data_IF_712672619154
#
_entry.id   IF_712672619154
#
_cell.length_a   1.000
_cell.length_b   1.000
_cell.length_c   1.000
_cell.angle_alpha   90.00
_cell.angle_beta   90.00
_cell.angle_gamma   90.00
#
_symmetry.space_group_name_H-M   'P 1'
#
loop_
_entity.id
_entity.type
_entity.pdbx_description
1 polymer ?
#
# COMPACT_ATOMS: atom_id res chain seq x y z
N UNK A 1 -14.61 8.32 -3.47
CA UNK A 1 -13.73 8.56 -4.21
C UNK A 1 -13.01 7.64 -5.59
N UNK A 2 -13.12 7.96 -6.64
CA UNK A 2 -12.98 7.24 -7.52
C UNK A 2 -11.57 7.30 -8.40
N UNK A 3 -10.46 6.38 -8.49
CA UNK A 3 -9.32 5.92 -8.63
C UNK A 3 -9.23 5.04 -10.01
N UNK A 4 -8.22 5.09 -10.46
CA UNK A 4 -8.04 4.05 -11.74
C UNK A 4 -6.83 3.56 -11.20
N UNK A 5 -6.96 2.22 -11.49
CA UNK A 5 -5.93 1.44 -10.95
C UNK A 5 -5.02 0.80 -12.30
N UNK A 6 -3.36 1.29 -12.27
CA UNK A 6 -2.87 0.65 -13.51
C UNK A 6 -1.75 -0.22 -12.92
N UNK A 7 -1.91 -1.21 -13.06
CA UNK A 7 -0.86 -2.26 -12.88
C UNK A 7 0.56 -2.56 -14.05
N UNK A 8 1.69 -2.80 -13.58
CA UNK A 8 2.95 -2.82 -14.40
C UNK A 8 3.70 -3.36 -14.28
N UNK A 9 3.72 -4.47 -15.23
CA UNK A 9 4.38 -6.03 -15.21
C UNK A 9 3.63 -6.73 -14.34
N UNK A 10 4.22 -8.34 -14.01
CA UNK A 10 3.85 -8.85 -13.38
C UNK A 10 3.25 -9.14 -11.52
N UNK A 11 3.95 -8.01 -11.04
CA UNK A 11 3.50 -8.04 -9.58
C UNK A 11 2.81 -7.03 -9.50
N UNK A 12 2.67 -5.95 -10.46
CA UNK A 12 2.04 -4.54 -10.71
C UNK A 12 0.40 -5.02 -10.78
N UNK A 13 0.34 -5.85 -11.56
CA UNK A 13 -0.64 -6.80 -12.61
C UNK A 13 -2.24 -7.52 -11.39
N UNK A 14 -0.73 -8.65 -10.73
CA UNK A 14 -1.04 -9.04 -9.63
C UNK A 14 -1.51 -8.41 -8.52
N UNK A 15 -1.35 -7.19 -8.34
CA UNK A 15 -2.05 -6.78 -6.83
C UNK A 15 -3.21 -5.73 -7.63
N UNK A 16 -3.37 -5.39 -9.15
CA UNK A 16 -4.30 -4.67 -9.25
C UNK A 16 -5.91 -5.87 -9.50
N UNK A 17 -5.15 -7.27 -9.80
CA UNK A 17 -5.83 -8.50 -9.83
C UNK A 17 -6.27 -8.07 -8.58
N UNK A 18 -5.72 -8.34 -7.31
CA UNK A 18 -6.23 -8.75 -5.82
C UNK A 18 -6.69 -7.35 -5.08
N UNK A 19 -5.86 -6.16 -5.62
CA UNK A 19 -7.60 -5.21 -5.82
C UNK A 19 -8.90 -5.35 -5.90
N UNK A 20 -8.58 -5.85 -7.48
CA UNK A 20 -10.63 -6.06 -8.01
C UNK A 20 -11.32 -7.01 -7.01
N UNK A 21 -10.58 -8.05 -6.72
CA UNK A 21 -11.27 -9.09 -5.86
C UNK A 21 -11.29 -8.41 -4.31
N UNK A 22 -10.56 -7.99 -3.66
CA UNK A 22 -10.73 -7.31 -2.38
C UNK A 22 -11.60 -6.14 -2.81
N UNK A 23 -11.84 -5.69 -3.38
CA UNK A 23 -13.19 -4.18 -3.56
C UNK A 23 -14.34 -5.13 -3.86
N UNK A 24 -14.23 -6.42 -4.94
CA UNK A 24 -15.88 -6.97 -4.80
C UNK A 24 -16.37 -7.87 -3.61
N UNK A 25 -15.34 -8.43 -3.09
CA UNK A 25 -15.55 -8.78 -1.20
C UNK A 25 -16.06 -8.61 -0.41
N UNK A 26 -15.24 -6.72 -0.13
CA UNK A 26 -16.02 -5.97 0.53
C UNK A 26 -16.62 -5.29 0.14
N UNK A 27 -16.87 -5.15 -0.97
CA UNK A 27 -18.33 -3.86 -1.50
C UNK A 27 -17.59 -2.74 -1.87
N UNK A 28 -16.29 -2.47 -1.59
CA UNK A 28 -15.37 -1.53 -1.60
C UNK A 28 -15.20 -0.74 -2.91
N UNK A 29 -16.39 -0.43 -3.85
CA UNK A 29 -15.76 -0.56 -5.47
C UNK A 29 -15.00 1.14 -5.72
N UNK A 30 -13.87 1.54 -5.15
CA UNK A 30 -13.31 2.73 -4.97
C UNK A 30 -12.51 2.99 -7.03
N UNK A 31 -12.35 1.58 -7.70
CA UNK A 31 -12.37 1.87 -8.70
C UNK A 31 -13.13 2.03 -9.97
N UNK A 32 -14.10 1.81 -9.88
CA UNK A 32 -15.32 1.21 -10.48
C UNK A 32 -14.89 0.79 -11.39
N UNK A 33 -14.20 -0.24 -11.91
CA UNK A 33 -13.74 -0.95 -13.13
C UNK A 33 -12.36 -0.15 -13.80
N UNK A 34 -12.47 1.26 -13.56
CA UNK A 34 -11.12 2.00 -13.93
C UNK A 34 -9.62 1.06 -14.17
N UNK A 35 -9.01 -0.21 -14.83
CA UNK A 35 -8.86 -0.56 -14.60
C UNK A 35 -7.53 -0.81 -15.97
N UNK A 36 -6.43 -1.07 -16.00
CA UNK A 36 -5.02 -1.66 -17.09
C UNK A 36 -4.16 -2.37 -16.05
N UNK A 37 -3.56 -3.42 -17.29
CA UNK A 37 -2.65 -4.21 -16.73
C UNK A 37 -1.79 -3.60 -17.87
N UNK A 38 -0.67 -3.15 -17.88
CA UNK A 38 0.74 -3.52 -18.65
C UNK A 38 1.71 -4.12 -18.34
N UNK A 39 2.26 -5.25 -19.47
CA UNK A 39 3.32 -6.28 -19.16
C UNK A 39 3.91 -6.68 -20.45
N UNK A 40 5.19 -6.68 -20.62
CA UNK A 40 6.15 -6.83 -21.65
C UNK A 40 6.13 -8.76 -22.03
N UNK A 41 5.27 -9.34 -21.20
CA UNK A 41 5.35 -10.97 -21.59
C UNK A 41 3.93 -11.07 -21.47
N UNK A 42 3.69 -12.03 -22.65
CA UNK A 42 2.06 -12.21 -22.89
C UNK A 42 1.43 -13.17 -21.61
N UNK A 43 2.61 -14.29 -21.59
CA UNK A 43 1.92 -15.06 -20.09
C UNK A 43 1.25 -14.48 -19.01
N UNK A 44 2.11 -13.25 -18.84
CA UNK A 44 1.57 -12.75 -17.24
C UNK A 44 -0.17 -12.50 -17.34
N UNK A 45 -0.70 -12.64 -18.49
CA UNK A 45 -1.95 -12.04 -18.36
C UNK A 45 -2.46 -13.13 -18.01
N UNK A 46 -2.25 -14.71 -18.35
CA UNK A 46 -2.49 -15.66 -18.11
C UNK A 46 -3.46 -15.82 -16.08
N UNK A 47 -2.52 -15.25 -15.10
CA UNK A 47 -2.63 -15.15 -14.17
C UNK A 47 -4.17 -14.45 -13.59
N UNK A 48 -4.42 -13.32 -14.59
CA UNK A 48 -5.80 -12.39 -14.23
C UNK A 48 -6.67 -12.98 -14.64
N UNK A 49 -7.64 -12.62 -13.44
CA UNK A 49 -9.38 -13.60 -13.86
C UNK A 49 -10.13 -12.39 -13.49
N UNK A 50 -9.59 -11.16 -12.96
CA UNK A 50 -10.72 -10.49 -12.33
C UNK A 50 -10.48 -8.83 -13.29
N UNK A 51 -9.30 -9.23 -14.27
CA UNK A 51 -8.93 -7.78 -14.97
C UNK A 51 -9.45 -8.35 -16.01
N UNK A 52 -10.29 -7.67 -17.35
CA UNK A 52 -11.01 -7.77 -18.14
C UNK A 52 -9.86 -7.79 -19.20
N UNK A 53 -9.77 -8.59 -20.20
CA UNK A 53 -9.04 -8.91 -21.28
C UNK A 53 -8.98 -7.37 -21.94
N UNK A 54 -9.54 -6.72 -22.21
CA UNK A 54 -10.07 -5.67 -23.05
C UNK A 54 -8.75 -4.27 -22.10
N UNK A 55 -8.77 -4.86 -21.26
CA UNK A 55 -7.53 -3.97 -20.12
C UNK A 55 -6.38 -4.57 -19.94
N UNK A 56 -5.59 -5.12 -20.54
CA UNK A 56 -4.15 -6.22 -21.01
C UNK A 56 -3.56 -5.35 -22.13
N UNK A 57 -2.89 -4.64 -21.89
CA UNK A 57 -1.86 -4.04 -22.66
C UNK A 57 -0.22 -4.76 -22.64
N UNK A 58 -0.24 -5.20 -23.63
CA UNK A 58 0.84 -6.14 -24.50
C UNK A 58 2.51 -5.30 -24.84
N UNK A 59 3.42 -4.49 -23.97
CA UNK A 59 4.06 -3.71 -24.83
C UNK A 59 5.48 -4.89 -25.33
N UNK A 60 5.59 -4.33 -26.24
CA UNK A 60 6.90 -4.36 -27.16
C UNK A 60 6.52 -5.77 -27.93
N UNK A 61 5.21 -6.15 -28.29
CA UNK A 61 4.90 -6.78 -29.33
C UNK A 61 5.68 -7.02 -30.50
N UNK A 62 5.60 -5.99 -31.58
CA UNK A 62 6.98 -5.46 -32.55
C UNK A 62 8.28 -5.28 -31.87
N UNK A 63 8.89 -5.13 -30.57
CA UNK A 63 10.17 -4.77 -30.02
C UNK A 63 11.16 -6.13 -30.67
N UNK A 64 11.83 -5.98 -31.47
CA UNK A 64 13.36 -6.74 -32.11
C UNK A 64 13.61 -7.42 -31.13
N UNK A 65 13.85 -6.55 -29.82
CA UNK A 65 14.93 -7.20 -28.55
C UNK A 65 14.06 -8.32 -27.54
N UNK A 66 12.42 -8.25 -27.95
CA UNK A 66 11.83 -9.13 -26.72
C UNK A 66 10.23 -9.66 -27.78
N UNK A 67 10.17 -8.66 -28.68
CA UNK A 67 8.62 -9.99 -29.15
C UNK A 67 7.69 -10.69 -27.98
N UNK A 68 7.23 -9.63 -27.07
CA UNK A 68 6.20 -9.85 -26.16
C UNK A 68 6.85 -11.08 -25.24
N UNK A 69 8.03 -11.68 -25.24
CA UNK A 69 8.34 -12.29 -24.43
C UNK A 69 9.46 -12.26 -22.99
N UNK A 70 9.49 -11.01 -22.89
CA UNK A 70 9.89 -9.67 -21.65
C UNK A 70 11.00 -9.65 -21.85
N UNK A 71 11.53 -8.51 -20.50
CA UNK A 71 12.47 -8.00 -21.11
C UNK A 71 13.72 -8.61 -19.99
N UNK A 72 13.80 -9.49 -19.39
CA UNK A 72 14.80 -10.58 -18.08
C UNK A 72 15.19 -9.85 -17.53
N UNK A 73 14.48 -8.71 -16.56
CA UNK A 73 14.96 -7.86 -15.61
C UNK A 73 15.71 -6.37 -16.10
N UNK A 74 15.87 -6.78 -17.26
CA UNK A 74 16.42 -5.07 -17.66
C UNK A 74 15.47 -4.11 -17.89
N UNK A 75 16.00 -3.04 -16.94
CA UNK A 75 15.08 -2.08 -16.64
C UNK A 75 14.96 -0.91 -17.80
N UNK A 76 16.45 -0.99 -18.32
CA UNK A 76 16.50 0.29 -19.28
C UNK A 76 15.95 0.01 -20.80
N UNK A 77 15.87 -1.61 -20.87
CA UNK A 77 14.98 -2.29 -22.26
C UNK A 77 13.77 -2.14 -22.19
N UNK A 78 13.09 -2.48 -20.81
CA UNK A 78 11.94 -1.97 -20.41
C UNK A 78 11.22 -0.56 -20.54
N UNK A 79 12.06 0.39 -20.11
CA UNK A 79 12.22 1.64 -20.52
C UNK A 79 12.02 1.81 -21.80
N UNK A 80 12.79 1.55 -22.57
CA UNK A 80 12.93 1.89 -24.52
C UNK A 80 11.61 1.02 -25.03
N UNK A 81 11.02 -0.52 -24.48
CA UNK A 81 10.28 -0.99 -25.40
C UNK A 81 8.46 0.22 -25.04
N UNK A 82 8.85 0.35 -23.57
CA UNK A 82 7.55 1.53 -23.18
C UNK A 82 7.42 3.10 -24.00
N UNK A 83 9.14 3.52 -24.08
CA UNK A 83 8.50 5.10 -25.10
C UNK A 83 8.65 4.40 -26.34
N UNK A 84 8.59 3.30 -26.61
CA UNK A 84 8.50 3.21 -27.69
C UNK A 84 7.03 3.00 -28.75
N UNK A 85 6.52 2.58 -27.54
CA UNK A 85 4.77 2.19 -27.89
C UNK A 85 4.16 3.14 -27.34
N UNK A 86 4.66 4.29 -27.21
CA UNK A 86 4.41 5.53 -26.75
C UNK A 86 2.74 6.15 -27.07
N UNK A 87 2.59 5.36 -28.30
CA UNK A 87 1.09 6.01 -29.06
C UNK A 87 -0.03 4.84 -28.72
N UNK A 88 0.68 3.50 -27.87
CA UNK A 88 -0.19 2.69 -27.85
C UNK A 88 -0.76 2.89 -26.14
N UNK A 89 0.04 2.93 -25.19
CA UNK A 89 0.05 3.62 -23.96
C UNK A 89 -0.88 4.86 -24.03
N UNK A 90 -0.66 5.89 -24.85
CA UNK A 90 -1.99 6.59 -24.60
C UNK A 90 -3.23 6.21 -25.35
N UNK A 91 -3.53 5.48 -26.16
CA UNK A 91 -4.85 4.73 -27.18
C UNK A 91 -5.24 4.40 -25.41
N UNK A 92 -4.62 3.56 -24.99
CA UNK A 92 -5.30 2.47 -23.92
C UNK A 92 -5.69 3.65 -22.50
N UNK A 93 -5.35 4.30 -22.66
CA UNK A 93 -5.66 5.40 -21.48
C UNK A 93 -6.68 5.87 -21.28
N UNK A 94 -7.16 6.29 -22.55
CA UNK A 94 -8.51 6.48 -23.11
C UNK A 94 -9.19 5.52 -22.29
N UNK A 95 -9.36 4.27 -22.27
CA UNK A 95 -10.25 3.56 -21.25
C UNK A 95 -9.87 4.02 -20.16
N UNK A 96 -9.84 4.60 -19.58
CA UNK A 96 -9.57 5.24 -17.83
C UNK A 96 -10.72 6.48 -17.55
N UNK A 97 -11.00 7.25 -18.33
CA UNK A 97 -11.93 7.98 -18.47
C UNK A 97 -11.17 9.17 -17.02
N UNK A 98 -10.02 9.63 -17.74
CA UNK A 98 -9.17 10.35 -16.69
C UNK A 98 -9.75 11.49 -15.99
N UNK A 99 -10.51 12.24 -16.84
CA UNK A 99 -10.98 13.48 -16.43
C UNK A 99 -12.28 13.60 -15.09
N UNK A 100 -13.00 12.23 -14.77
CA UNK A 100 -13.50 11.72 -13.95
C UNK A 100 -13.02 11.25 -12.39
N UNK A 101 -11.59 11.27 -12.79
CA UNK A 101 -10.77 10.00 -11.71
C UNK A 101 -10.57 11.33 -10.59
N UNK A 102 -10.51 10.82 -9.47
CA UNK A 102 -9.69 11.78 -8.03
C UNK A 102 -8.18 11.81 -8.26
N UNK A 103 -7.87 10.75 -8.55
CA UNK A 103 -6.30 9.97 -9.09
C UNK A 103 -6.07 8.95 -9.56
N UNK A 104 -5.08 8.42 -9.95
CA UNK A 104 -4.07 7.51 -10.71
C UNK A 104 -2.98 6.34 -9.53
N UNK A 105 -3.48 5.40 -9.59
CA UNK A 105 -2.51 4.41 -8.86
C UNK A 105 -1.54 3.97 -9.71
N UNK A 106 -0.28 3.63 -9.92
CA UNK A 106 0.82 3.08 -10.64
C UNK A 106 1.17 1.78 -9.68
N UNK A 107 0.91 0.61 -9.80
CA UNK A 107 1.50 -0.50 -8.94
C UNK A 107 2.58 -0.98 -9.96
N UNK A 108 3.32 -1.37 -9.32
CA UNK A 108 4.54 -2.13 -9.95
C UNK A 108 5.62 -2.69 -8.46
N UNK A 109 6.30 -3.96 -9.29
CA UNK A 109 7.27 -4.82 -8.40
C UNK A 109 8.48 -3.83 -8.93
N UNK A 110 9.42 -2.76 -7.65
CA UNK A 110 10.71 -1.89 -8.31
C UNK A 110 11.79 -2.85 -8.95
N UNK A 111 11.83 -4.60 -8.06
CA UNK A 111 12.71 -5.39 -8.40
C UNK A 111 12.76 -6.16 -9.96
N UNK A 112 11.48 -5.96 -10.70
CA UNK A 112 11.30 -6.26 -12.00
C UNK A 112 12.08 -5.25 -13.04
N UNK A 113 12.20 -6.15 -13.84
CA UNK A 113 12.71 -5.59 -15.14
C UNK A 113 11.21 -4.72 -15.98
N UNK A 114 10.43 -4.77 -16.07
CA UNK A 114 9.22 -4.74 -16.78
C UNK A 114 8.47 -3.70 -15.83
N UNK A 115 8.38 -3.89 -14.66
CA UNK A 115 7.43 -2.93 -13.78
C UNK A 115 8.65 -1.47 -12.91
N UNK A 116 9.64 -2.30 -12.91
CA UNK A 116 10.73 -1.06 -12.80
C UNK A 116 11.44 -0.05 -13.51
N UNK A 117 11.23 -0.26 -14.84
CA UNK A 117 11.72 0.24 -16.10
C UNK A 117 10.25 0.57 -17.18
N UNK A 118 9.61 0.35 -17.28
CA UNK A 118 8.40 0.73 -17.85
C UNK A 118 7.65 1.68 -17.07
N UNK A 119 6.96 1.05 -15.71
CA UNK A 119 6.22 2.10 -14.81
C UNK A 119 6.32 3.64 -14.22
N UNK A 120 7.67 3.80 -14.53
CA UNK A 120 8.16 5.25 -14.50
C UNK A 120 7.85 5.89 -15.82
N UNK A 121 8.01 5.34 -16.99
CA UNK A 121 7.24 5.88 -18.38
C UNK A 121 5.50 6.35 -18.37
N UNK A 122 5.15 5.09 -18.08
CA UNK A 122 4.00 5.61 -17.77
C UNK A 122 2.97 6.30 -16.89
N UNK A 123 4.00 6.38 -15.41
CA UNK A 123 3.77 7.70 -15.02
C UNK A 123 3.85 8.71 -15.65
N UNK A 124 5.20 9.11 -16.01
CA UNK A 124 5.49 10.39 -17.15
C UNK A 124 4.32 10.69 -17.59
N UNK A 125 3.50 9.54 -18.54
CA UNK A 125 2.48 9.44 -19.42
C UNK A 125 1.38 10.37 -19.08
N UNK A 126 1.21 9.65 -17.52
CA UNK A 126 0.04 9.93 -16.96
C UNK A 126 -0.40 11.25 -16.79
N UNK A 127 1.19 11.85 -16.16
CA UNK A 127 0.98 13.05 -15.56
C UNK A 127 0.74 14.35 -17.02
N UNK A 128 1.22 13.79 -18.38
CA UNK A 128 0.50 14.76 -19.42
C UNK A 128 -0.76 15.29 -19.54
N UNK A 129 -1.61 13.96 -19.48
CA UNK A 129 -3.13 13.84 -19.79
C UNK A 129 -3.75 14.15 -18.85
N UNK A 130 -3.42 14.10 -17.04
CA UNK A 130 -3.96 14.60 -16.21
C UNK A 130 -3.83 15.47 -15.52
N UNK A 131 -4.24 15.88 -14.84
CA UNK A 131 -3.81 17.56 -13.72
C UNK A 131 -4.28 16.44 -12.26
N UNK A 132 -4.99 15.59 -12.41
CA UNK A 132 -5.03 14.73 -11.16
C UNK A 132 -3.53 14.34 -10.79
N UNK A 133 -3.83 13.49 -9.36
CA UNK A 133 -2.55 13.08 -8.41
C UNK A 133 -2.26 11.82 -9.53
N UNK A 134 -1.16 11.26 -9.43
CA UNK A 134 -0.41 10.07 -9.96
C UNK A 134 0.21 9.65 -9.07
N UNK A 135 -0.40 8.61 -7.95
CA UNK A 135 0.55 7.87 -7.28
C UNK A 135 1.15 6.96 -7.39
N UNK A 136 2.41 6.68 -7.33
CA UNK A 136 3.37 5.32 -7.05
C UNK A 136 2.84 4.18 -6.19
N UNK A 137 2.15 3.08 -6.48
CA UNK A 137 2.78 2.07 -5.51
C UNK A 137 3.49 0.97 -6.10
N UNK A 138 5.20 0.92 -5.25
CA UNK A 138 5.94 -0.14 -5.28
C UNK A 138 6.31 -1.30 -3.84
N UNK A 139 6.28 -2.13 -4.89
CA UNK A 139 6.73 -2.89 -3.97
C UNK A 139 8.60 -3.13 -3.95
N UNK A 140 8.97 -3.30 -3.01
CA UNK A 140 10.28 -3.71 -2.68
C UNK A 140 10.38 -5.29 -2.51
N UNK A 141 11.95 -5.31 -3.23
CA UNK A 141 12.50 -7.01 -3.27
C UNK A 141 12.66 -7.56 -1.68
N UNK A 142 12.28 -9.00 -1.88
CA UNK A 142 12.63 -9.26 -0.43
C UNK A 142 14.56 -9.53 -0.29
N UNK A 143 15.17 -9.93 0.93
CA UNK A 143 16.53 -9.90 0.46
C UNK A 143 17.00 -10.95 0.51
N UNK A 144 16.40 -12.05 -0.01
CA UNK A 144 16.49 -13.25 -0.68
C UNK A 144 16.20 -13.41 -1.66
N UNK A 145 15.91 -12.58 -2.52
CA UNK A 145 16.08 -12.06 -4.04
C UNK A 145 17.20 -12.06 -4.57
N UNK A 146 17.93 -12.11 -5.68
CA UNK A 146 19.03 -11.99 -6.28
C UNK A 146 19.90 -10.38 -6.33
N UNK A 147 20.75 -9.90 -6.13
CA UNK A 147 21.45 -8.49 -6.33
C UNK A 147 21.25 -7.60 -7.50
N UNK A 148 20.58 -8.75 -8.72
CA UNK A 148 19.99 -7.37 -9.78
C UNK A 148 18.98 -6.85 -9.11
N UNK A 149 17.75 -7.72 -8.54
CA UNK A 149 16.75 -6.96 -8.27
C UNK A 149 16.46 -5.75 -6.97
N UNK A 150 17.85 -5.78 -6.36
CA UNK A 150 17.96 -4.92 -5.66
C UNK A 150 18.92 -4.09 -6.07
N UNK A 151 19.27 -3.62 -6.94
CA UNK A 151 19.81 -2.98 -7.98
C UNK A 151 18.85 -2.23 -8.96
N UNK A 152 18.04 -3.27 -9.54
CA UNK A 152 16.39 -2.62 -9.92
C UNK A 152 15.63 -2.08 -9.17
N UNK A 153 15.47 -2.22 -8.27
CA UNK A 153 14.79 -1.83 -7.25
C UNK A 153 15.28 -0.50 -6.72
N UNK A 154 16.11 -0.43 -6.39
CA UNK A 154 16.93 1.13 -5.90
C UNK A 154 16.93 2.20 -7.22
N UNK A 155 17.30 1.76 -8.51
CA UNK A 155 16.92 2.70 -10.00
C UNK A 155 15.88 2.83 -9.63
N UNK A 156 14.75 2.40 -9.61
CA UNK A 156 13.25 2.25 -9.80
C UNK A 156 12.45 3.61 -8.95
N UNK A 157 12.99 3.23 -7.79
CA UNK A 157 12.41 3.96 -6.59
C UNK A 157 12.62 5.30 -6.92
N UNK A 158 13.95 5.53 -7.24
CA UNK A 158 14.95 6.82 -7.98
C UNK A 158 13.53 7.38 -8.78
N UNK A 159 13.36 6.96 -9.77
CA UNK A 159 12.49 7.60 -10.77
C UNK A 159 11.18 7.20 -10.38
N UNK A 160 10.88 6.50 -9.73
CA UNK A 160 9.25 6.60 -9.03
C UNK A 160 9.15 8.15 -8.41
N UNK A 161 10.38 7.97 -7.37
CA UNK A 161 9.69 9.42 -6.34
C UNK A 161 10.43 10.70 -7.19
N UNK A 162 10.91 10.81 -8.29
CA UNK A 162 11.18 11.61 -9.05
C UNK A 162 10.13 12.38 -9.82
N UNK A 163 8.86 11.51 -10.06
CA UNK A 163 7.77 12.00 -10.92
C UNK A 163 6.44 11.44 -10.91
N UNK A 164 6.16 10.35 -9.50
CA UNK A 164 5.05 10.56 -8.69
C UNK A 164 4.87 11.31 -8.14
N UNK A 165 3.38 11.78 -7.59
CA UNK A 165 2.72 12.92 -6.57
C UNK A 165 3.15 12.49 -5.41
N UNK A 166 3.51 10.94 -5.16
CA UNK A 166 3.84 9.89 -3.99
C UNK A 166 4.15 8.77 -4.53
N UNK A 167 5.00 8.30 -3.02
CA UNK A 167 5.03 6.58 -3.58
C UNK A 167 4.87 5.62 -2.23
N UNK A 168 3.69 5.27 -2.34
CA UNK A 168 3.62 3.94 -0.97
C UNK A 168 4.65 2.94 -1.19
N UNK A 169 4.94 2.70 -0.14
CA UNK A 169 5.50 1.48 -0.51
C UNK A 169 5.68 -0.04 0.37
N UNK A 170 5.42 -0.97 -0.16
CA UNK A 170 6.01 -2.38 0.62
C UNK A 170 6.53 -3.19 0.82
N UNK A 171 7.42 -3.57 1.59
CA UNK A 171 8.78 -4.08 1.72
C UNK A 171 8.65 -6.04 1.89
N UNK A 172 8.31 -7.07 0.91
CA UNK A 172 7.91 -7.97 0.68
C UNK A 172 8.74 -8.55 1.58
N UNK A 173 10.04 -8.29 2.01
CA UNK A 173 11.12 -8.76 3.12
C UNK A 173 10.33 -8.82 4.32
N UNK A 174 9.57 -7.18 5.05
CA UNK A 174 9.38 -7.14 5.76
C UNK A 174 8.38 -8.44 6.57
N UNK A 175 7.03 -8.76 5.43
CA UNK A 175 6.09 -9.16 5.20
C UNK A 175 6.28 -10.52 5.09
N UNK A 176 7.69 -11.47 4.79
CA UNK A 176 7.65 -12.83 4.53
C UNK A 176 8.44 -13.12 5.77
N UNK A 177 9.26 -12.61 6.57
CA UNK A 177 9.46 -12.93 7.95
C UNK A 177 10.58 -14.05 7.44
N UNK A 178 11.09 -14.09 6.13
CA UNK A 178 12.27 -14.80 5.76
C UNK A 178 11.85 -16.56 5.71
N UNK A 179 13.17 -17.63 4.91
CA UNK A 179 12.33 -18.64 4.86
C UNK A 179 11.91 -19.48 5.93
N UNK A 180 11.64 -19.04 7.41
CA UNK A 180 10.55 -19.80 8.38
C UNK A 180 9.32 -19.91 7.72
N UNK A 181 8.74 -19.10 6.80
CA UNK A 181 7.23 -19.16 6.20
C UNK A 181 7.37 -19.71 4.93
N UNK A 182 8.48 -20.75 4.32
CA UNK A 182 8.20 -21.48 3.23
C UNK A 182 8.88 -20.08 2.04
N UNK A 183 9.07 -20.66 0.78
CA UNK A 183 9.20 -19.87 -0.45
C UNK A 183 8.50 -18.55 -0.97
N UNK A 184 9.14 -17.63 -0.97
CA UNK A 184 8.18 -16.53 -1.36
C UNK A 184 7.70 -16.41 -2.61
N UNK A 185 7.55 -17.22 -3.43
CA UNK A 185 6.43 -17.62 -4.36
C UNK A 185 5.38 -18.11 -4.03
N UNK A 186 5.31 -18.88 -2.68
CA UNK A 186 3.88 -18.88 -2.11
C UNK A 186 3.36 -18.05 -1.29
N UNK A 187 4.27 -17.19 -0.78
CA UNK A 187 3.45 -15.97 -0.41
C UNK A 187 3.05 -14.84 -0.89
N UNK A 188 3.05 -14.75 -2.28
CA UNK A 188 2.99 -13.73 -3.08
C UNK A 188 1.40 -13.12 -2.74
N UNK A 189 0.37 -14.76 -3.12
CA UNK A 189 -1.05 -14.39 -2.82
C UNK A 189 -1.14 -13.72 -1.15
N UNK A 190 -0.87 -14.32 0.04
CA UNK A 190 -1.16 -13.43 1.44
C UNK A 190 -0.45 -12.04 0.88
N UNK A 191 0.80 -11.69 0.53
CA UNK A 191 1.23 -10.51 0.73
C UNK A 191 0.45 -9.62 0.11
N UNK A 192 0.02 -9.88 -0.94
CA UNK A 192 -1.31 -9.07 -2.08
C UNK A 192 -2.11 -9.02 -1.52
N UNK A 193 -2.86 -9.69 -0.22
CA UNK A 193 -4.25 -9.25 0.20
C UNK A 193 -3.71 -8.53 1.63
N UNK A 194 -2.15 -8.80 1.89
CA UNK A 194 -2.23 -7.40 2.95
C UNK A 194 -1.85 -6.30 2.61
N UNK A 195 -1.48 -6.36 1.46
CA UNK A 195 -1.28 -4.88 0.38
C UNK A 195 -2.53 -4.12 -0.07
N UNK A 196 -3.71 -4.90 -0.36
CA UNK A 196 -4.88 -4.77 -0.57
C UNK A 196 -5.52 -3.77 0.52
N UNK A 197 -5.46 -4.81 1.73
CA UNK A 197 -6.28 -4.91 2.64
C UNK A 197 -5.90 -3.13 3.41
N UNK A 198 -4.46 -2.58 3.23
CA UNK A 198 -3.63 -1.28 4.28
C UNK A 198 -4.38 -0.34 3.50
N UNK A 199 -4.04 -0.53 1.95
CA UNK A 199 -4.28 0.77 0.68
C UNK A 199 -5.50 1.17 0.88
N UNK A 200 -6.62 0.02 0.38
CA UNK A 200 -8.09 0.15 0.52
C UNK A 200 -8.84 0.82 1.76
N UNK A 201 -8.06 0.61 3.33
CA UNK A 201 -8.55 0.99 4.27
C UNK A 201 -8.19 2.53 4.20
N UNK A 202 -7.32 3.28 3.46
CA UNK A 202 -7.27 4.48 3.27
C UNK A 202 -7.45 5.11 2.27
N UNK A 203 -7.51 4.23 1.08
CA UNK A 203 -8.09 5.13 -0.66
C UNK A 203 -9.31 4.58 -0.29
N UNK A 204 -10.14 3.54 0.21
CA UNK A 204 -11.73 3.57 -0.09
C UNK A 204 -12.58 3.84 0.86
N UNK A 205 -12.16 4.87 0.91
CA UNK A 205 -13.21 5.52 2.58
C UNK A 205 -14.32 6.47 1.78
N UNK A 206 -15.47 6.19 1.97
CA UNK A 206 -17.00 6.88 2.21
C UNK A 206 -17.18 5.63 0.56
N UNK A 207 -16.91 4.73 0.54
CA UNK A 207 -17.66 3.78 -0.95
C UNK A 207 -18.26 2.86 -0.17
N UNK A 208 -18.70 2.77 0.99
CA UNK A 208 -19.85 1.95 1.81
C UNK A 208 -20.99 3.13 2.11
N UNK A 209 -22.31 2.28 1.90
CA UNK A 209 -23.66 3.21 2.33
C UNK A 209 -23.75 3.72 3.26
N UNK A 210 -22.60 2.99 4.44
CA UNK A 210 -22.79 3.79 5.49
C UNK A 210 -21.77 5.01 6.48
N UNK A 211 -21.44 5.47 5.03
CA UNK A 211 -20.91 7.37 4.76
C UNK A 211 -21.35 8.14 5.41
N UNK A 212 -23.13 8.10 5.75
CA UNK A 212 -23.64 9.27 6.17
C UNK A 212 -23.78 9.00 7.79
N UNK A 213 -23.24 7.75 8.33
CA UNK A 213 -22.72 7.98 9.71
C UNK A 213 -21.65 8.45 10.09
N UNK A 214 -21.04 8.61 9.18
CA UNK A 214 -19.35 9.06 9.66
C UNK A 214 -19.63 10.39 10.40
N UNK A 215 -18.79 10.61 11.59
CA UNK A 215 -18.72 11.93 12.61
C UNK A 215 -17.84 12.95 12.07
N UNK A 216 -17.03 12.28 11.22
CA UNK A 216 -15.73 12.74 10.45
C UNK A 216 -15.41 12.05 9.10
N UNK A 217 -15.89 12.57 8.34
CA UNK A 217 -15.42 12.32 7.07
C UNK A 217 -13.94 12.66 6.05
N UNK A 218 -13.43 11.92 5.84
CA UNK A 218 -12.27 12.15 5.22
C UNK A 218 -12.31 11.77 3.18
N UNK A 219 -11.87 13.30 2.47
CA UNK A 219 -12.34 13.02 1.67
C UNK A 219 -11.14 12.87 0.46
N UNK A 220 -11.44 12.76 -0.80
CA UNK A 220 -9.64 12.71 -1.66
C UNK A 220 -8.84 14.19 -1.05
N UNK A 221 -9.53 15.33 -0.93
CA UNK A 221 -8.67 16.37 -0.65
C UNK A 221 -8.00 16.18 0.14
N UNK A 222 -8.23 15.61 1.54
CA UNK A 222 -7.46 15.29 2.57
C UNK A 222 -6.32 14.25 2.16
N UNK A 223 -6.74 13.25 1.72
CA UNK A 223 -5.45 12.21 1.26
C UNK A 223 -4.43 13.08 0.02
N UNK A 224 -5.10 13.51 -0.35
CA UNK A 224 -3.95 14.38 -1.37
C UNK A 224 -3.27 15.44 -0.85
N UNK A 225 -3.67 16.43 0.67
CA UNK A 225 -3.24 16.96 1.10
C UNK A 225 -1.90 16.34 2.43
N UNK A 226 -2.52 14.99 2.66
CA UNK A 226 -1.36 14.43 2.74
C UNK A 226 -0.06 13.71 2.14
N UNK A 227 -0.37 13.54 0.65
CA UNK A 227 0.91 12.81 -0.18
C UNK A 227 1.49 13.88 -0.83
N UNK A 228 0.93 15.03 -0.86
CA UNK A 228 1.23 16.25 -1.78
C UNK A 228 2.64 16.87 -1.25
N UNK A 229 2.91 16.26 0.02
CA UNK A 229 4.62 16.16 -0.03
C UNK A 229 5.33 15.70 -1.06
N UNK A 230 5.21 14.48 -2.09
CA UNK A 230 6.01 14.02 -2.78
C UNK A 230 6.66 12.75 -1.69
N UNK A 231 7.40 11.85 -2.22
CA UNK A 231 8.57 11.18 -1.40
C UNK A 231 8.00 9.98 -1.16
N UNK A 232 8.77 9.45 -0.02
CA UNK A 232 7.84 8.01 0.66
C UNK A 232 6.86 7.93 1.23
N UNK A 233 6.20 7.17 1.28
CA UNK A 233 4.75 6.74 1.95
C UNK A 233 4.85 5.42 2.35
N UNK A 234 4.28 5.09 4.22
CA UNK A 234 4.39 4.09 4.38
C UNK A 234 2.73 3.58 5.45
N UNK A 235 2.32 2.37 5.41
CA UNK A 235 0.91 2.20 5.77
C UNK A 235 1.21 1.46 7.09
N UNK A 236 0.68 1.88 8.15
CA UNK A 236 0.40 1.39 9.22
C UNK A 236 -1.16 0.82 9.15
N UNK A 237 -1.22 -0.27 10.00
CA UNK A 237 -2.47 -1.20 10.44
C UNK A 237 -2.65 -2.23 11.04
N UNK A 238 -3.77 -1.84 12.30
CA UNK A 238 -3.99 -3.03 13.53
C UNK A 238 -5.26 -3.29 13.01
N UNK A 239 -5.70 -4.20 13.60
CA UNK A 239 -7.05 -4.70 14.25
C UNK A 239 -7.04 -5.79 15.57
N UNK A 240 -8.44 -5.30 15.71
CA UNK A 240 -9.12 -6.36 17.13
C UNK A 240 -10.44 -6.83 17.00
N UNK A 241 -10.14 -8.06 16.50
CA UNK A 241 -11.28 -8.97 16.62
C UNK A 241 -12.89 -8.13 18.08
N UNK A 242 -14.20 -8.17 17.87
CA UNK A 242 -14.86 -8.06 18.96
C UNK A 242 -15.67 -9.42 19.05
N UNK A 243 -15.64 -9.63 20.55
CA UNK A 243 -16.69 -10.49 20.88
C UNK A 243 -18.05 -10.79 20.68
N UNK A 244 -18.01 -10.71 19.69
CA UNK A 244 -20.21 -10.38 19.13
C UNK A 244 -21.23 -11.23 19.94
N UNK A 245 -20.55 -12.23 20.26
CA UNK A 245 -21.40 -13.51 21.27
C UNK A 245 -22.08 -12.74 22.56
N UNK A 246 -21.32 -12.15 23.35
CA UNK A 246 -21.44 -11.67 24.61
C UNK A 246 -22.06 -10.35 24.77
N UNK A 247 -22.02 -9.25 23.62
CA UNK A 247 -22.22 -8.06 24.00
C UNK A 247 -23.66 -8.04 23.70
N UNK A 248 -24.30 -8.35 22.96
CA UNK A 248 -25.83 -7.40 22.94
C UNK A 248 -26.89 -8.06 23.47
N UNK A 249 -27.07 -9.10 24.01
CA UNK A 249 -28.16 -9.73 25.33
C UNK A 249 -27.49 -9.09 26.97
N UNK A 250 -25.77 -8.87 26.78
CA UNK A 250 -25.40 -8.63 27.61
C UNK A 250 -25.82 -6.98 28.17
N UNK A 251 -25.58 -5.93 27.34
CA UNK A 251 -25.88 -4.21 26.50
C UNK A 251 -27.60 -3.95 27.37
N UNK A 252 -28.69 -4.97 26.35
CA UNK A 252 -29.34 -4.81 26.97
C UNK A 252 -29.99 -5.28 27.90
N UNK A 253 -29.39 -6.35 28.99
CA UNK A 253 -29.69 -6.36 30.26
C UNK A 253 -29.13 -5.65 31.38
N UNK A 254 -28.07 -5.03 30.65
CA UNK A 254 -27.11 -4.00 31.49
C UNK A 254 -27.89 -2.61 31.71
N UNK A 255 -28.81 -2.66 30.83
CA UNK A 255 -29.73 -1.18 31.12
C UNK A 255 -30.67 -1.21 31.88
N UNK A 256 -31.48 -2.65 32.62
CA UNK A 256 -32.32 -2.34 33.35
C UNK A 256 -31.69 -2.66 34.57
N UNK A 257 -30.54 -2.63 35.09
CA UNK A 257 -30.04 -3.45 36.33
C UNK A 257 -28.86 -2.25 37.29
N UNK A 258 -28.10 -1.72 36.52
CA UNK A 258 -27.54 -0.70 37.13
C UNK A 258 -26.58 0.61 35.92
N UNK A 259 -27.43 1.79 35.55
CA UNK A 259 -26.73 2.05 34.44
C UNK A 259 -25.66 2.95 34.55
N UNK A 260 -25.30 3.78 35.86
CA UNK A 260 -23.69 4.98 35.36
C UNK A 260 -22.63 4.65 35.69
N UNK A 261 -22.26 3.56 36.84
CA UNK A 261 -20.78 3.04 37.08
C UNK A 261 -20.38 2.15 35.81
N UNK A 262 -21.51 1.27 35.73
CA UNK A 262 -20.62 -0.03 34.49
C UNK A 262 -20.62 0.82 33.30
N UNK A 263 -21.44 1.73 32.39
CA UNK A 263 -20.98 2.69 31.46
C UNK A 263 -19.74 3.67 31.53
N UNK A 264 -19.62 4.14 32.83
CA UNK A 264 -18.42 5.11 32.52
C UNK A 264 -16.77 4.09 32.62
N UNK A 265 -17.34 2.46 33.40
CA UNK A 265 -16.07 1.63 33.04
C UNK A 265 -15.80 1.34 31.81
N UNK A 266 -16.69 0.93 31.26
CA UNK A 266 -17.32 0.34 29.47
C UNK A 266 -16.83 1.46 28.75
N UNK A 267 -17.10 2.76 29.01
CA UNK A 267 -16.72 3.70 28.13
C UNK A 267 -14.73 3.60 28.23
N UNK A 268 -14.34 3.85 29.20
CA UNK A 268 -13.11 3.59 29.96
C UNK A 268 -12.03 2.80 29.15
N UNK A 269 -12.87 1.20 28.72
CA UNK A 269 -12.21 0.13 28.80
C UNK A 269 -12.32 0.33 26.67
N UNK A 270 -13.15 0.69 26.12
CA UNK A 270 -13.39 1.31 24.80
C UNK A 270 -12.26 2.11 24.52
N UNK A 271 -12.27 3.28 24.74
CA UNK A 271 -11.27 4.30 25.05
C UNK A 271 -9.77 4.00 24.94
N UNK A 272 -9.68 2.76 26.10
CA UNK A 272 -7.90 2.44 25.91
C UNK A 272 -7.83 1.78 24.85
N UNK A 273 -8.53 0.95 24.20
CA UNK A 273 -8.77 -0.19 23.43
C UNK A 273 -8.05 0.51 21.71
N UNK A 274 -9.02 1.34 21.82
CA UNK A 274 -9.06 2.66 20.62
C UNK A 274 -7.56 3.00 20.86
N UNK A 275 -6.92 3.97 21.77
CA UNK A 275 -5.79 4.40 21.74
C UNK A 275 -4.49 3.01 21.44
N UNK A 276 -4.90 2.13 22.03
CA UNK A 276 -3.43 0.90 21.63
C UNK A 276 -3.49 0.35 20.35
N UNK A 277 -4.89 0.54 20.23
CA UNK A 277 -4.95 -0.05 18.67
C UNK A 277 -4.65 1.25 17.53
N UNK A 278 -4.43 2.18 17.97
CA UNK A 278 -3.29 3.45 17.14
C UNK A 278 -2.12 3.21 17.63
N UNK A 279 -1.42 3.00 18.51
CA UNK A 279 -0.76 2.87 18.50
C UNK A 279 0.08 1.79 18.05
N UNK A 280 -0.56 0.58 18.25
CA UNK A 280 -0.39 -0.52 17.26
C UNK A 280 -0.47 -0.02 15.75
N UNK A 281 -1.03 0.19 15.50
CA UNK A 281 -1.14 0.98 13.72
C UNK A 281 0.41 1.34 13.28
N UNK A 282 0.84 2.54 14.31
CA UNK A 282 1.78 3.34 14.01
C UNK A 282 3.21 2.93 14.29
N UNK A 283 3.10 1.44 15.20
CA UNK A 283 4.57 1.03 15.55
C UNK A 283 4.71 -0.66 15.23
N UNK A 284 3.51 -1.42 14.70
CA UNK A 284 3.84 -2.72 13.93
C UNK A 284 2.81 -2.58 12.99
N UNK A 285 4.08 -3.43 12.04
CA UNK A 285 2.73 -3.85 11.02
C UNK A 285 3.35 -2.09 9.66
N UNK A 286 4.06 -1.91 9.83
CA UNK A 286 4.08 -0.56 8.45
C UNK A 286 4.13 -1.93 7.46
N UNK A 287 3.70 -1.14 5.95
CA UNK A 287 3.88 -1.43 4.62
C UNK A 287 5.96 -1.47 4.58
N UNK A 288 6.25 -0.45 5.46
CA UNK A 288 7.41 -0.12 4.61
C UNK A 288 7.78 0.23 6.22
N UNK A 289 8.94 -0.44 6.76
CA UNK A 289 9.56 -0.07 8.25
C UNK A 289 10.68 0.70 8.41
N UNK A 290 9.81 1.95 8.62
CA UNK A 290 10.42 3.25 8.63
C UNK A 290 10.70 3.85 10.20
N UNK A 291 11.40 5.27 10.52
CA UNK A 291 11.19 5.62 11.96
C UNK A 291 9.69 7.43 11.69
N UNK A 292 8.67 6.64 12.39
CA UNK A 292 7.50 7.54 12.30
C UNK A 292 7.74 8.81 12.75
N UNK A 293 9.05 9.28 13.51
CA UNK A 293 9.25 10.33 13.93
C UNK A 293 9.93 11.57 12.27
N UNK A 294 10.15 10.76 11.22
CA UNK A 294 10.93 11.27 9.85
C UNK A 294 9.54 11.67 9.29
N UNK A 295 8.27 11.15 9.71
CA UNK A 295 7.38 11.58 8.42
C UNK A 295 6.73 13.17 8.64
N UNK A 296 6.46 13.69 7.17
CA UNK A 296 6.16 15.00 7.33
C UNK A 296 4.42 15.50 7.59
N UNK A 297 3.47 14.23 7.13
CA UNK A 297 2.48 14.11 7.70
C UNK A 297 1.54 13.28 7.71
N UNK A 298 1.12 12.63 8.35
CA UNK A 298 0.39 11.55 9.06
C UNK A 298 -1.64 11.79 8.64
N UNK A 299 -2.44 10.60 8.11
CA UNK A 299 -3.29 10.59 7.80
C UNK A 299 -3.75 9.23 9.16
N UNK A 300 -5.28 9.13 9.80
CA UNK A 300 -5.71 7.98 10.47
C UNK A 300 -6.82 7.89 10.33
N UNK A 301 -7.31 6.88 10.08
CA UNK A 301 -8.65 6.38 9.15
C UNK A 301 -8.97 5.53 11.08
N UNK A 302 -9.66 5.15 11.59
CA UNK A 302 -10.27 4.48 12.67
C UNK A 302 -11.51 3.63 11.81
N UNK A 303 -12.01 2.47 11.68
CA UNK A 303 -13.12 1.66 11.37
C UNK A 303 -13.58 0.40 12.08
N UNK A 304 -15.13 0.95 12.08
CA UNK A 304 -15.72 -0.38 13.01
C UNK A 304 -17.14 -0.13 13.56
N UNK A 305 -17.81 -0.58 14.20
CA UNK A 305 -18.88 0.20 14.84
C UNK A 305 -19.01 0.85 15.47
N UNK A 306 -20.00 1.93 14.96
CA UNK A 306 -19.87 3.29 16.36
C UNK A 306 -19.56 3.20 17.37
N UNK A 307 -20.30 2.28 17.99
CA UNK A 307 -20.65 1.90 19.35
C UNK A 307 -19.19 1.25 20.20
N UNK A 308 -18.30 0.79 19.43
CA UNK A 308 -17.03 0.29 19.48
C UNK A 308 -15.55 1.21 19.04
N UNK A 309 -16.16 2.36 18.81
CA UNK A 309 -15.29 3.57 18.28
C UNK A 309 -15.28 4.95 19.46
N UNK A 310 -14.43 4.73 20.45
CA UNK A 310 -14.58 5.92 21.29
C UNK A 310 -13.85 7.47 20.51
N UNK A 311 -14.23 8.22 20.39
CA UNK A 311 -14.27 9.72 20.59
C UNK A 311 -12.14 9.90 21.00
N UNK A 312 -12.76 9.92 22.74
CA UNK A 312 -12.04 10.27 23.27
C UNK A 312 -10.27 8.95 23.45
N UNK A 313 -10.95 7.56 23.17
CA UNK A 313 -9.71 7.38 22.91
C UNK A 313 -8.82 7.21 21.51
N UNK A 314 -9.76 7.74 20.36
CA UNK A 314 -8.79 8.45 19.17
C UNK A 314 -8.49 9.73 19.06
N UNK A 315 -8.88 10.84 19.81
CA UNK A 315 -8.44 11.99 20.07
C UNK A 315 -6.99 12.21 20.79
N UNK A 316 -7.03 10.97 22.03
CA UNK A 316 -6.06 10.25 22.75
C UNK A 316 -4.58 9.74 22.08
N UNK A 317 -5.24 8.64 20.65
CA UNK A 317 -4.14 8.65 20.26
C UNK A 317 -3.75 9.34 19.02
N UNK A 318 -4.23 10.15 18.21
CA UNK A 318 -4.20 11.39 17.93
C UNK A 318 -3.20 12.47 17.79
N UNK A 319 -3.41 12.71 19.73
CA UNK A 319 -2.69 13.52 19.86
C UNK A 319 -0.72 12.78 20.19
N UNK A 320 -0.95 11.63 20.76
CA UNK A 320 -0.47 11.07 20.85
C UNK A 320 0.95 10.94 19.68
N UNK A 321 0.10 10.57 18.47
CA UNK A 321 0.71 10.26 17.05
C UNK A 321 1.19 11.91 16.57
N UNK A 322 0.27 12.69 16.92
CA UNK A 322 0.98 14.25 16.81
C UNK A 322 2.56 14.30 17.09
N UNK A 323 2.63 14.28 18.85
CA UNK A 323 3.97 13.60 19.71
C UNK A 323 4.73 13.24 18.85
N UNK A 324 5.07 11.98 18.81
CA UNK A 324 5.85 10.73 18.45
C UNK A 324 6.42 11.38 17.18
N UNK A 325 5.71 11.62 16.05
CA UNK A 325 6.00 11.99 14.48
C UNK A 325 6.33 13.56 14.59
N UNK A 326 6.33 14.39 15.18
CA UNK A 326 6.34 15.91 15.22
C UNK A 326 5.88 15.97 13.56
N UNK A 327 4.65 15.53 13.18
CA UNK A 327 4.22 15.66 11.59
C UNK A 327 3.56 17.13 11.55
N UNK A 328 4.05 18.02 10.30
CA UNK A 328 3.68 19.17 10.22
C UNK A 328 1.53 19.29 10.37
N UNK A 329 1.22 18.12 9.84
CA UNK A 329 -0.37 18.29 10.05
C UNK A 329 -0.88 16.52 10.20
N UNK A 330 -1.78 16.32 11.09
CA UNK A 330 -2.31 14.67 11.14
C UNK A 330 -3.91 15.09 10.56
N UNK A 331 -4.03 14.59 9.52
CA UNK A 331 -5.58 14.31 9.32
C UNK A 331 -6.64 13.02 9.69
N UNK A 332 -7.14 13.12 10.05
CA UNK A 332 -7.83 11.99 11.01
C UNK A 332 -9.14 11.96 10.53
N UNK A 333 -10.08 10.70 10.27
CA UNK A 333 -11.42 10.47 9.87
C UNK A 333 -12.34 8.88 10.27
N UNK A 334 -13.10 8.51 10.39
CA UNK A 334 -13.85 7.47 10.83
C UNK A 334 -14.47 6.70 9.54
N UNK A 335 -14.60 5.35 9.39
CA UNK A 335 -15.13 4.40 8.60
C UNK A 335 -16.05 3.82 9.34
N UNK A 336 -17.46 4.30 9.61
CA UNK A 336 -18.54 3.82 10.97
C UNK A 336 -18.92 2.47 9.47
N UNK A 337 -18.66 1.14 10.13
CA UNK A 337 -19.62 -0.16 9.96
C UNK A 337 -20.26 -0.75 11.13
N UNK A 338 -21.35 -0.55 10.89
CA UNK A 338 -22.09 -1.20 12.16
C UNK A 338 -22.24 -2.72 12.31
N UNK A 339 -21.91 -3.41 11.02
CA UNK A 339 -21.91 -4.93 11.08
C UNK A 339 -20.79 -5.41 11.04
N UNK A 340 -19.88 -4.72 11.34
CA UNK A 340 -18.38 -5.31 11.54
C UNK A 340 -18.17 -5.75 12.85
N UNK A 341 -17.36 -7.11 12.31
CA UNK A 341 -16.77 -7.88 13.51
C UNK A 341 -15.47 -7.54 14.48
N UNK A 342 -15.10 -6.18 13.84
CA UNK A 342 -13.97 -6.00 14.13
C UNK A 342 -13.56 -4.34 14.27
N UNK A 343 -12.64 -4.08 14.99
CA UNK A 343 -12.45 -2.53 15.03
C UNK A 343 -10.57 -2.34 14.26
N UNK A 344 -11.04 -1.63 13.30
CA UNK A 344 -8.95 -1.19 13.09
C UNK A 344 -8.60 0.33 12.84
N UNK A 345 -7.61 0.39 13.28
CA UNK A 345 -6.75 1.73 13.00
C UNK A 345 -5.88 1.54 11.72
N UNK A 346 -5.79 2.72 10.87
CA UNK A 346 -5.18 2.49 9.16
C UNK A 346 -4.21 4.06 9.64
N UNK A 347 -2.85 4.00 9.85
CA UNK A 347 -2.17 5.16 9.39
C UNK A 347 -1.54 5.38 8.23
N UNK A 348 -1.87 6.72 7.08
CA UNK A 348 -0.63 6.73 6.32
C UNK A 348 0.49 7.58 7.01
N UNK A 349 1.53 7.58 6.56
CA UNK A 349 2.58 8.66 7.19
C UNK A 349 3.32 8.73 5.67
N UNK A 350 3.48 9.82 5.38
CA UNK A 350 3.92 10.96 4.04
C UNK A 350 5.31 11.42 4.37
N UNK A 351 5.85 11.07 3.23
CA UNK A 351 7.15 12.06 3.05
C UNK A 351 8.30 11.22 4.28
N UNK A 352 7.79 10.11 4.57
CA UNK A 352 9.19 9.31 5.58
C UNK A 352 10.42 9.51 5.09
N UNK A 353 11.37 9.59 6.09
CA UNK A 353 12.80 9.85 5.17
C UNK A 353 14.08 9.40 6.03
N UNK A 354 13.75 8.51 7.41
CA UNK A 354 14.48 7.57 7.72
C UNK A 354 14.12 6.07 7.58
N UNK A 355 14.64 5.36 6.29
CA UNK A 355 13.48 4.63 5.92
C UNK A 355 15.33 3.45 5.72
N UNK A 356 15.56 2.54 6.74
CA UNK A 356 16.57 1.94 7.00
C UNK A 356 16.59 0.57 5.24
N UNK A 357 15.45 0.27 5.08
CA UNK A 357 15.40 -0.68 3.95
C UNK A 357 15.87 -0.03 2.75
N UNK A 358 15.46 1.25 2.43
CA UNK A 358 16.20 2.19 1.48
C UNK A 358 17.55 2.11 1.22
N UNK A 359 17.76 2.34 2.18
CA UNK A 359 19.45 2.52 2.41
C UNK A 359 20.26 1.18 2.28
N UNK A 360 19.86 -0.24 2.81
CA UNK A 360 20.02 -1.26 2.58
C UNK A 360 20.30 -1.51 1.28
N UNK A 361 19.41 -1.73 0.51
CA UNK A 361 19.34 -1.86 -1.02
C UNK A 361 19.79 -0.61 -1.93
N UNK A 362 20.34 0.93 -1.29
CA UNK A 362 21.33 1.72 -2.38
C UNK A 362 22.51 1.10 -1.69
N UNK A 363 22.98 0.31 -0.56
CA UNK A 363 23.93 -0.18 -0.41
C UNK A 363 24.76 -1.48 -1.33
N UNK A 364 23.12 -2.24 -1.20
CA UNK A 364 23.56 -3.79 -2.01
C UNK A 364 23.51 -3.12 -3.68
N UNK A 365 22.88 -2.47 -4.32
CA UNK A 365 22.84 -1.86 -5.59
C UNK A 365 24.10 -1.21 -5.80
N UNK A 366 24.90 -0.70 -4.84
CA UNK A 366 26.36 0.20 -4.98
C UNK A 366 27.65 -1.28 -5.26
N UNK A 367 27.08 -2.16 -4.02
CA UNK A 367 27.84 -3.45 -4.10
C UNK A 367 27.84 -4.18 -5.80
N UNK A 368 26.74 -4.40 -5.96
CA UNK A 368 26.39 -5.16 -7.06
C UNK A 368 27.12 -4.28 -8.38
N UNK A 369 26.70 -3.48 -8.56
CA UNK A 369 28.08 -2.59 -9.52
C UNK A 369 29.15 -2.79 -9.43
N UNK A 370 30.12 -2.44 -8.64
CA UNK A 370 31.29 -2.61 -7.87
C UNK A 370 32.37 -3.72 -8.20
N UNK A 371 30.87 -5.15 -8.27
CA UNK A 371 31.53 -6.38 -8.04
C UNK A 371 31.77 -7.29 -6.94
N UNK A 372 31.94 -6.15 -5.75
CA UNK A 372 32.52 -6.96 -4.25
C UNK A 372 31.31 -7.26 -3.66
N UNK A 373 31.42 -8.81 -3.38
CA UNK A 373 30.68 -9.85 -2.56
C UNK A 373 30.42 -8.95 -0.78
N UNK A 374 29.07 -8.72 -0.82
CA UNK A 374 29.07 -8.34 0.94
C UNK A 374 29.46 -9.76 1.64
N UNK A 375 30.40 -9.43 2.71
CA UNK A 375 30.40 -10.57 3.46
C UNK A 375 29.38 -10.30 4.33
N UNK A 376 28.44 -11.53 4.58
CA UNK A 376 27.41 -11.96 5.55
C UNK A 376 28.22 -12.30 7.29
N UNK A 377 28.13 -11.22 7.62
CA UNK A 377 29.17 -11.60 8.83
C UNK A 377 28.48 -12.73 9.88
N UNK A 378 27.99 -13.55 9.86
CA UNK A 378 28.28 -14.87 10.82
C UNK A 378 29.27 -14.51 11.89
N UNK A 379 28.61 -13.94 13.00
CA UNK A 379 29.37 -13.65 14.11
C UNK A 379 29.32 -15.07 15.08
N UNK A 380 30.18 -16.07 14.29
CA UNK A 380 30.46 -16.99 14.92
C UNK A 380 31.44 -17.22 16.40
N UNK A 381 30.84 -16.29 17.66
CA UNK A 381 31.49 -16.36 19.05
C UNK A 381 32.07 -18.35 18.95
N UNK A 382 33.46 -18.03 18.43
CA UNK A 382 34.34 -19.11 19.80
C UNK A 382 33.60 -19.67 20.53
N UNK A 383 33.21 -20.65 21.27
CA UNK A 383 33.16 -21.40 22.22
C UNK A 383 34.39 -22.19 22.17
N UNK A 384 35.69 -22.06 22.72
CA UNK A 384 36.58 -22.59 23.41
C UNK A 384 36.73 -22.79 24.49
N UNK A 385 36.55 -23.91 24.86
CA UNK A 385 36.92 -23.97 26.09
C UNK A 385 37.41 -25.88 25.99
N UNK A 386 38.59 -25.96 27.25
CA UNK A 386 40.17 -27.05 26.67
C UNK A 386 39.40 -28.26 26.75
#
# INVERSE_FOLDING_TARGET
MKFALVGVGGAGGRLVEQFRHTEKETGRSFSKGSLLAFDTQKAAFEQYSEIPLDRHVLLGDLHSGIRGEGVGGDVDLAADVARQDDDEIYREFDKLDVHNLDAVVVAAGLGGGTGGGAGPVIVDRLKTITENPVYGLGVLPDRSEPDQQALNAARSLQSFVRISDGVVLFDNDSWHNGDKQGPLADRYGELNRLHATRFLSVFALGELDSAEIAENTLDSSDIFRTLTTGGVASIGYASTELDVNSGFFSRLLSKLRNGEKKYETEGRTVAMRTNDLIKRAATRQLTLPCSIASADRALIVLSGPPEECSRKGFESGRHWLEEETGAVEVFAGDEPRPNASSVSATILFSNVTEVPRIDELQRRAVAAKSGTPQSHGQDQRHSRQP
#
